data_IF_841759801854
#
_entry.id   IF_841759801854
#
_cell.length_a   1.000
_cell.length_b   1.000
_cell.length_c   1.000
_cell.angle_alpha   90.00
_cell.angle_beta   90.00
_cell.angle_gamma   90.00
#
_symmetry.space_group_name_H-M   'P 1'
#
loop_
_entity.id
_entity.type
_entity.pdbx_description
1 polymer ?
#
# COMPACT_ATOMS: atom_id res chain seq x y z
N UNK A 1 -7.15 -6.17 -18.86
CA UNK A 1 -6.22 -7.65 -17.67
C UNK A 1 -7.10 -6.95 -16.57
N UNK A 2 -7.23 -8.28 -15.75
CA UNK A 2 -8.04 -8.28 -14.38
C UNK A 2 -6.76 -8.05 -13.11
N UNK A 3 -6.93 -7.23 -12.49
CA UNK A 3 -5.91 -6.51 -11.44
C UNK A 3 -5.59 -7.41 -10.47
N UNK A 4 -4.13 -7.71 -10.29
CA UNK A 4 -4.15 -8.61 -9.45
C UNK A 4 -4.19 -8.45 -7.87
N UNK A 5 -5.06 -9.10 -6.79
CA UNK A 5 -5.11 -8.44 -5.59
C UNK A 5 -3.91 -8.86 -5.01
N UNK A 6 -3.16 -8.10 -4.13
CA UNK A 6 -2.49 -8.04 -2.93
C UNK A 6 -2.86 -7.57 -1.69
N UNK A 7 -1.86 -8.64 -0.66
CA UNK A 7 -2.33 -8.03 0.66
C UNK A 7 -0.96 -7.11 1.25
N UNK A 8 -0.88 -5.75 1.45
CA UNK A 8 0.01 -5.46 2.26
C UNK A 8 0.08 -4.89 3.43
N UNK A 9 0.39 -5.24 4.46
CA UNK A 9 0.72 -5.01 5.76
C UNK A 9 0.80 -3.59 5.90
N UNK A 10 0.01 -2.98 7.60
CA UNK A 10 0.25 -1.32 7.43
C UNK A 10 1.57 -0.61 8.05
N UNK A 11 2.20 -1.93 7.89
CA UNK A 11 3.95 -1.31 7.84
C UNK A 11 4.54 -0.97 6.78
N UNK A 12 3.71 -1.67 5.27
CA UNK A 12 4.32 -0.90 4.17
C UNK A 12 2.97 0.12 3.79
N UNK A 13 1.92 0.08 3.98
CA UNK A 13 1.05 1.25 4.21
C UNK A 13 1.73 2.27 4.12
N UNK A 14 1.72 2.80 5.49
CA UNK A 14 2.51 3.93 5.63
C UNK A 14 3.98 4.49 5.18
N UNK A 15 4.91 3.67 4.78
CA UNK A 15 5.60 3.96 4.18
C UNK A 15 5.74 4.79 2.19
N UNK A 16 4.37 4.62 2.02
CA UNK A 16 3.20 5.64 1.04
C UNK A 16 3.89 7.23 0.96
N UNK A 17 3.61 7.35 2.59
CA UNK A 17 3.80 8.47 3.14
C UNK A 17 4.34 9.22 3.92
N UNK A 18 5.17 8.35 4.52
CA UNK A 18 7.16 8.39 5.35
C UNK A 18 8.01 8.00 4.22
N UNK A 19 8.67 8.65 4.23
CA UNK A 19 10.44 8.33 3.97
C UNK A 19 10.95 7.58 4.81
N UNK A 20 11.40 5.76 4.51
CA UNK A 20 11.90 5.32 5.88
C UNK A 20 13.24 4.15 4.35
N UNK A 21 13.09 3.21 5.24
CA UNK A 21 14.26 2.34 4.61
C UNK A 21 12.42 1.02 3.51
N UNK A 22 12.85 1.18 2.12
CA UNK A 22 11.85 0.73 1.22
C UNK A 22 10.51 1.47 0.89
N UNK A 23 10.63 2.55 0.98
CA UNK A 23 10.00 3.35 0.74
C UNK A 23 9.56 3.70 -0.91
N UNK A 24 10.35 3.48 -1.40
CA UNK A 24 10.93 3.47 -3.06
C UNK A 24 9.92 2.39 -3.26
N UNK A 25 9.80 1.19 -2.63
CA UNK A 25 9.25 -0.46 -3.43
C UNK A 25 8.29 0.13 -2.88
N UNK A 26 7.46 0.84 -1.64
CA UNK A 26 6.00 1.07 -1.24
C UNK A 26 5.51 1.60 -2.24
N UNK A 27 6.20 2.91 -2.44
CA UNK A 27 5.43 4.22 -3.04
C UNK A 27 5.63 3.82 -4.31
N UNK A 28 6.37 2.66 -5.42
CA UNK A 28 5.63 1.66 -7.19
C UNK A 28 4.47 1.46 -6.34
N UNK A 29 4.54 0.10 -5.33
CA UNK A 29 2.72 -0.33 -5.44
C UNK A 29 1.76 0.08 -4.98
N UNK A 30 2.35 1.59 -4.46
CA UNK A 30 0.97 2.84 -4.67
C UNK A 30 0.56 2.84 -5.60
N UNK A 31 1.42 3.23 -6.43
CA UNK A 31 1.17 4.07 -7.75
C UNK A 31 0.48 2.63 -8.67
N UNK A 32 1.35 1.39 -8.67
CA UNK A 32 0.80 0.73 -9.24
C UNK A 32 -1.17 0.38 -9.37
N UNK A 33 -1.28 0.75 -8.04
CA UNK A 33 -2.72 0.46 -7.02
C UNK A 33 -3.30 1.86 -7.84
N UNK A 34 -2.73 2.60 -7.67
CA UNK A 34 -3.41 3.78 -8.15
C UNK A 34 -3.97 3.86 -9.41
N UNK A 35 -3.23 3.54 -10.45
CA UNK A 35 -2.89 2.95 -11.85
C UNK A 35 -3.77 1.81 -12.39
N UNK A 36 -4.70 1.27 -11.00
CA UNK A 36 -5.38 0.18 -11.00
C UNK A 36 -4.35 -1.23 -12.05
N UNK A 37 -3.54 -1.01 -11.87
CA UNK A 37 -2.91 -2.47 -12.55
C UNK A 37 -2.84 -3.67 -11.46
N UNK A 38 -2.81 -3.15 -9.96
CA UNK A 38 -2.77 -4.18 -8.62
C UNK A 38 -4.18 -3.38 -7.87
N UNK A 39 -4.82 -4.20 -7.11
CA UNK A 39 -5.67 -4.17 -5.90
C UNK A 39 -4.79 -4.15 -4.97
N UNK A 40 -5.02 -3.28 -3.82
CA UNK A 40 -3.93 -3.56 -2.45
C UNK A 40 -5.46 -3.36 -1.70
N UNK A 41 -5.17 -4.58 -0.70
CA UNK A 41 -6.24 -4.45 0.25
C UNK A 41 -4.89 -4.49 1.70
N UNK A 42 -5.61 -3.66 2.61
CA UNK A 42 -4.73 -3.50 3.79
C UNK A 42 -5.24 -4.58 5.23
N UNK A 43 -4.18 -5.08 5.55
CA UNK A 43 -4.45 -6.22 6.99
C UNK A 43 -3.63 -5.50 7.71
N UNK A 44 -4.32 -4.54 8.61
CA UNK A 44 -3.60 -4.49 9.71
C UNK A 44 -3.97 -3.16 10.26
N UNK A 45 -4.91 -2.84 11.52
CA UNK A 45 -5.04 -1.44 12.30
C UNK A 45 -4.74 -0.02 11.61
N UNK A 46 -4.95 -0.10 10.27
CA UNK A 46 -5.52 1.28 9.63
C UNK A 46 -6.40 2.15 10.13
N UNK A 47 -7.71 1.30 11.08
CA UNK A 47 -9.03 1.93 11.35
C UNK A 47 -8.74 2.77 12.51
N UNK A 48 -7.23 2.24 13.52
CA UNK A 48 -7.00 2.47 14.84
C UNK A 48 -6.84 4.57 14.50
N UNK A 49 -5.55 4.43 13.35
CA UNK A 49 -5.37 5.90 13.13
C UNK A 49 -5.96 7.13 12.40
N UNK A 50 -6.91 6.54 11.82
CA UNK A 50 -7.71 6.93 10.72
C UNK A 50 -9.02 7.83 11.98
N UNK A 51 -9.04 7.88 13.31
CA UNK A 51 -10.00 8.78 14.30
C UNK A 51 -10.06 9.75 14.34
#
# INVERSE_FOLDING_TARGET
MRAKPVVADASVIIKWVIPEAYSEHAVRLRDDHLEGRVVVHSRGIARVYLR
#
